data_IF_077882880331
#
_entry.id   IF_077882880331
#
_cell.length_a   1.000
_cell.length_b   1.000
_cell.length_c   1.000
_cell.angle_alpha   90.00
_cell.angle_beta   90.00
_cell.angle_gamma   90.00
#
_symmetry.space_group_name_H-M   'P 1'
#
loop_
_entity.id
_entity.type
_entity.pdbx_description
1 polymer ?
#
# COMPACT_ATOMS: atom_id res chain seq x y z
N UNK A 1 -15.84 1.93 20.83
CA UNK A 1 -15.64 2.51 20.52
C UNK A 1 -14.36 3.47 20.42
N UNK A 2 -13.53 3.77 21.43
CA UNK A 2 -11.82 4.17 21.31
C UNK A 2 -11.10 3.09 20.75
N UNK A 3 -11.53 1.96 20.03
CA UNK A 3 -10.41 1.23 19.46
C UNK A 3 -10.71 1.64 18.06
N UNK A 4 -12.17 1.65 17.74
CA UNK A 4 -12.13 2.12 16.94
C UNK A 4 -11.64 3.15 16.33
N UNK A 5 -11.63 4.09 16.61
CA UNK A 5 -11.09 5.51 16.13
C UNK A 5 -9.61 5.12 16.29
N UNK A 6 -8.97 4.35 16.94
CA UNK A 6 -7.84 4.29 17.17
C UNK A 6 -7.21 3.52 15.77
N UNK A 7 -8.04 2.90 15.40
CA UNK A 7 -7.38 2.07 14.08
C UNK A 7 -7.69 2.75 12.94
N UNK A 8 -8.80 3.62 13.06
CA UNK A 8 -9.19 4.75 11.34
C UNK A 8 -8.58 5.38 11.52
N UNK A 9 -8.15 6.46 12.82
CA UNK A 9 -8.00 7.57 12.46
C UNK A 9 -5.67 7.26 12.86
N UNK A 10 -5.13 6.25 12.71
CA UNK A 10 -4.01 6.08 13.10
C UNK A 10 -3.11 6.14 11.94
N UNK A 11 -2.43 7.54 12.09
CA UNK A 11 -1.49 7.48 11.17
C UNK A 11 0.07 7.72 11.43
N UNK A 12 0.93 7.00 10.93
CA UNK A 12 2.56 6.73 10.93
C UNK A 12 2.91 7.67 10.09
N UNK A 13 3.49 8.67 10.36
CA UNK A 13 4.80 8.68 9.34
C UNK A 13 6.05 8.07 8.62
N UNK A 14 6.79 8.42 7.39
CA UNK A 14 7.66 7.46 6.64
C UNK A 14 8.39 7.06 7.53
N UNK A 15 9.23 7.97 8.63
CA UNK A 15 10.09 7.28 9.22
C UNK A 15 9.61 6.00 10.29
N UNK A 16 8.09 6.34 10.93
CA UNK A 16 7.88 4.76 11.97
C UNK A 16 7.36 4.14 10.60
N UNK A 17 7.01 4.00 9.61
CA UNK A 17 6.91 2.72 8.59
C UNK A 17 8.06 2.22 8.26
N UNK A 18 9.16 3.17 8.07
CA UNK A 18 10.68 2.47 7.32
C UNK A 18 10.54 1.53 8.77
N UNK A 19 10.57 1.84 10.01
CA UNK A 19 11.09 1.31 11.42
C UNK A 19 10.26 0.10 11.17
N UNK A 20 9.01 -0.18 11.23
CA UNK A 20 8.46 -0.78 11.86
C UNK A 20 8.46 -1.94 10.58
N UNK A 21 8.47 -1.72 8.96
CA UNK A 21 8.52 -2.57 7.91
C UNK A 21 9.81 -3.02 7.33
N UNK A 22 10.77 -2.32 7.81
CA UNK A 22 12.02 -2.76 7.55
C UNK A 22 12.80 -2.25 6.09
N UNK A 23 11.61 -1.67 5.87
CA UNK A 23 11.70 -0.86 4.00
C UNK A 23 12.41 0.96 4.29
N UNK A 24 13.58 0.71 3.40
CA UNK A 24 13.92 2.14 3.61
C UNK A 24 13.39 3.20 3.03
N UNK A 25 13.43 4.70 3.39
CA UNK A 25 12.44 5.34 3.02
C UNK A 25 12.46 5.82 1.94
N UNK A 26 13.81 5.78 0.92
CA UNK A 26 13.63 5.68 -0.55
C UNK A 26 13.00 5.36 -0.97
N UNK A 27 12.98 3.67 -0.80
CA UNK A 27 12.48 2.60 -1.36
C UNK A 27 11.05 2.68 -0.82
N UNK A 28 9.66 3.13 -0.02
CA UNK A 28 8.82 3.47 0.04
C UNK A 28 8.06 4.82 -0.97
N UNK A 29 9.35 5.58 -0.92
CA UNK A 29 9.00 6.38 -1.79
C UNK A 29 9.13 6.13 -3.72
N UNK A 30 9.57 4.78 -3.52
CA UNK A 30 9.46 4.47 -5.40
C UNK A 30 8.14 3.66 -5.04
N UNK A 31 8.23 3.05 -4.22
CA UNK A 31 6.96 2.04 -4.02
C UNK A 31 5.63 2.87 -3.94
N UNK A 32 5.53 4.01 -3.65
CA UNK A 32 4.40 5.03 -3.84
C UNK A 32 4.00 5.36 -5.53
N UNK A 33 5.15 5.40 -5.88
CA UNK A 33 4.92 5.83 -7.19
C UNK A 33 4.75 4.66 -7.79
N UNK A 34 5.30 3.64 -8.08
CA UNK A 34 5.00 2.43 -8.82
C UNK A 34 4.06 1.31 -8.52
N UNK A 35 3.19 1.84 -7.56
CA UNK A 35 2.11 0.69 -7.22
C UNK A 35 1.09 1.91 -6.13
N UNK A 36 0.76 3.15 -7.08
CA UNK A 36 -0.13 4.21 -6.32
C UNK A 36 -1.11 3.56 -6.81
N UNK A 37 -1.72 2.52 -7.11
CA UNK A 37 -2.91 1.84 -7.25
C UNK A 37 -3.52 1.19 -5.83
N UNK A 38 -2.15 0.85 -5.22
CA UNK A 38 -2.48 0.25 -3.66
C UNK A 38 -2.10 0.86 -2.47
N UNK A 39 -0.92 1.76 -2.70
CA UNK A 39 -0.56 2.48 -1.91
C UNK A 39 -0.32 3.83 -1.91
N UNK A 40 -1.71 4.98 -1.19
CA UNK A 40 -1.68 6.37 -1.46
C UNK A 40 -1.46 6.39 0.06
N UNK A 41 0.12 7.09 0.58
CA UNK A 41 -0.38 7.93 1.49
C UNK A 41 -1.04 9.05 2.04
N UNK A 42 -1.22 9.54 2.41
CA UNK A 42 -1.97 11.00 3.14
C UNK A 42 -0.85 12.03 3.11
N UNK A 43 -1.51 13.09 2.61
CA UNK A 43 -0.32 14.31 2.68
C UNK A 43 -0.63 15.23 3.10
N UNK A 44 -0.25 15.67 4.64
CA UNK A 44 -1.00 16.41 5.45
C UNK A 44 -0.76 18.23 4.55
N UNK A 45 -1.13 18.79 5.54
CA UNK A 45 -0.85 20.56 5.34
C UNK A 45 0.54 20.73 5.24
N UNK A 46 1.17 20.07 5.95
CA UNK A 46 2.70 20.64 6.09
C UNK A 46 3.78 19.72 4.56
N UNK A 47 2.45 19.09 4.07
CA UNK A 47 3.18 18.07 2.95
C UNK A 47 3.71 16.92 3.51
N UNK A 48 3.78 16.44 4.33
CA UNK A 48 4.29 15.13 5.24
C UNK A 48 3.74 14.36 4.21
N UNK A 49 3.89 13.17 4.31
CA UNK A 49 3.74 11.72 4.19
C UNK A 49 2.86 11.06 5.38
N UNK A 50 1.61 10.73 5.50
CA UNK A 50 1.28 9.91 6.44
C UNK A 50 0.73 8.22 5.89
N UNK A 51 0.85 7.41 6.36
CA UNK A 51 0.56 6.27 6.05
C UNK A 51 -0.25 5.85 6.79
N UNK A 52 -1.67 5.13 6.32
CA UNK A 52 -2.68 3.90 7.86
C UNK A 52 -1.80 2.88 7.72
N UNK A 53 -2.79 1.97 8.63
CA UNK A 53 -2.37 0.70 8.62
C UNK A 53 -2.41 0.08 7.53
N UNK A 54 -3.62 0.50 6.56
CA UNK A 54 -3.97 -0.54 5.30
C UNK A 54 -2.54 -0.31 4.25
N UNK A 55 -2.04 0.75 4.67
CA UNK A 55 -0.74 0.89 3.48
C UNK A 55 0.09 0.22 4.36
N UNK A 56 0.77 -0.02 5.65
CA UNK A 56 1.45 -0.66 6.02
C UNK A 56 1.57 -2.27 5.62
N UNK A 57 0.37 -2.66 5.64
CA UNK A 57 -0.29 -3.71 5.24
C UNK A 57 0.71 -3.56 3.79
N UNK A 58 -0.21 -3.47 3.02
CA UNK A 58 0.54 -3.54 1.55
C UNK A 58 1.85 -3.13 1.24
N UNK A 59 2.88 -2.42 1.98
CA UNK A 59 4.21 -2.44 2.03
C UNK A 59 4.26 -4.02 2.61
N UNK A 60 4.19 -3.96 3.11
CA UNK A 60 4.64 -5.50 3.99
C UNK A 60 4.58 -6.62 2.81
N UNK A 61 3.10 -6.65 1.83
CA UNK A 61 3.29 -7.72 1.54
C UNK A 61 3.93 -7.14 0.21
N UNK A 62 4.42 -6.29 -0.72
CA UNK A 62 5.05 -6.13 -1.49
C UNK A 62 6.69 -6.64 -1.03
N UNK A 63 7.00 -6.03 0.09
CA UNK A 63 8.39 -6.65 0.92
C UNK A 63 8.29 -7.86 0.46
N UNK A 64 7.50 -8.96 1.53
CA UNK A 64 7.56 -10.12 1.00
C UNK A 64 7.51 -10.74 -0.13
N UNK A 65 6.93 -10.43 -1.14
CA UNK A 65 6.44 -10.71 -2.69
C UNK A 65 8.31 -10.18 -3.29
N UNK A 66 8.96 -9.02 -3.07
CA UNK A 66 9.97 -9.08 -3.90
C UNK A 66 10.98 -9.79 -3.25
N UNK A 67 11.43 -9.95 -1.87
CA UNK A 67 11.78 -10.95 -1.55
C UNK A 67 12.16 -12.30 -1.33
N UNK A 68 10.88 -12.46 -0.93
CA UNK A 68 10.42 -14.14 -0.71
C UNK A 68 10.23 -14.87 -2.50
N UNK A 69 9.72 -14.12 -3.16
CA UNK A 69 9.28 -14.78 -4.29
C UNK A 69 10.14 -14.23 -5.83
N UNK A 70 10.41 -13.11 -5.19
CA UNK A 70 11.59 -12.69 -5.98
C UNK A 70 10.89 -12.14 -7.23
N UNK A 71 9.84 -11.57 -7.32
CA UNK A 71 8.96 -11.00 -8.30
C UNK A 71 9.67 -9.23 -8.55
N UNK A 72 9.48 -9.41 -9.90
CA UNK A 72 9.43 -8.22 -10.76
C UNK A 72 8.50 -7.07 -10.02
N UNK A 73 8.72 -5.45 -10.87
CA UNK A 73 7.81 -4.73 -10.33
C UNK A 73 6.13 -5.61 -10.78
N UNK A 74 6.33 -5.60 -12.13
CA UNK A 74 5.69 -6.04 -12.90
C UNK A 74 4.60 -7.19 -11.99
N UNK A 75 5.58 -8.27 -11.59
CA UNK A 75 4.82 -9.22 -11.11
C UNK A 75 4.05 -8.99 -9.77
N UNK A 76 4.96 -8.23 -9.18
CA UNK A 76 4.52 -7.79 -7.76
C UNK A 76 2.66 -7.34 -7.41
N UNK A 77 2.80 -6.16 -8.95
CA UNK A 77 1.50 -5.34 -9.48
C UNK A 77 0.26 -6.64 -9.97
N UNK A 78 0.58 -7.42 -10.35
CA UNK A 78 -0.27 -8.85 -10.63
C UNK A 78 -0.54 -9.39 -9.62
N UNK A 79 0.51 -9.11 -8.84
CA UNK A 79 -0.09 -10.37 -7.54
C UNK A 79 -0.86 -9.21 -6.30
N UNK A 80 -0.50 -8.17 -6.44
CA UNK A 80 -1.46 -6.98 -5.49
C UNK A 80 -2.95 -7.13 -6.61
N UNK A 81 -2.88 -7.05 -7.39
CA UNK A 81 -4.44 -7.11 -8.05
C UNK A 81 -5.28 -8.21 -7.63
N UNK A 82 -4.47 -9.37 -7.06
CA UNK A 82 -5.26 -10.50 -6.88
C UNK A 82 -5.10 -10.18 -5.26
N UNK A 83 -4.55 -10.25 -4.60
CA UNK A 83 -4.70 -9.74 -3.05
C UNK A 83 -5.60 -8.63 -3.06
N UNK A 84 -5.53 -7.23 -3.46
CA UNK A 84 -6.15 -6.41 -2.86
C UNK A 84 -7.00 -5.99 -4.21
N UNK A 85 -7.63 -4.69 -4.29
CA UNK A 85 -8.24 -4.15 -5.33
C UNK A 85 -7.86 -3.28 -5.72
N UNK A 86 -7.71 -2.52 -6.58
CA UNK A 86 -7.48 -1.40 -6.66
C UNK A 86 -8.91 -0.33 -6.50
N UNK A 87 -7.96 0.83 -5.82
CA UNK A 87 -8.61 1.43 -5.20
C UNK A 87 -9.96 2.26 -5.86
N UNK A 88 -9.60 2.54 -7.38
CA UNK A 88 -10.16 3.15 -8.19
C UNK A 88 -11.68 2.25 -8.69
N UNK A 89 -10.92 0.84 -8.38
CA UNK A 89 -11.86 0.07 -9.56
C UNK A 89 -13.11 0.15 -9.09
N UNK A 90 -14.14 -0.05 -10.04
CA UNK A 90 -15.06 -0.53 -9.97
C UNK A 90 -15.69 -1.81 -10.40
N UNK A 91 -16.87 -2.25 -10.06
CA UNK A 91 -16.91 -3.61 -9.87
C UNK A 91 -17.74 -3.90 -12.08
N UNK A 92 -17.67 -3.58 -12.42
CA UNK A 92 -18.44 -4.00 -12.88
C UNK A 92 -17.66 -4.96 -14.16
N UNK A 93 -17.85 -4.45 -13.79
CA UNK A 93 -17.42 -5.12 -14.19
C UNK A 93 -17.48 -6.29 -14.68
N UNK A 94 -17.75 -6.64 -14.32
CA UNK A 94 -17.22 -7.14 -15.05
C UNK A 94 -17.30 -8.09 -14.87
N UNK A 95 -17.41 -7.78 -15.20
CA UNK A 95 -17.61 -8.58 -15.93
C UNK A 95 -17.48 -8.57 -16.26
N UNK A 96 -17.51 -8.82 -16.56
CA UNK A 96 -17.37 -9.11 -17.08
C UNK A 96 -17.05 -9.66 -17.60
N UNK A 97 -16.83 -9.29 -16.97
CA UNK A 97 -16.16 -10.13 -17.93
C UNK A 97 -15.89 -10.52 -18.51
N UNK A 98 -16.35 -10.58 -17.80
CA UNK A 98 -16.19 -11.29 -18.27
C UNK A 98 -16.73 -11.82 -18.93
N UNK A 99 -16.66 -11.70 -18.55
CA UNK A 99 -16.34 -12.17 -18.77
C UNK A 99 -16.39 -12.73 -19.32
#
# INVERSE_FOLDING_TARGET
MAEDILGEDLLLNIDQVSRLTGVRKSTLRYWEKSFEEFLRPVRTESNRREYRLADVEVINTIKRLIEEEYLTNTGVRIKLKAIYQPLKKKPTTKSSQGS
#
